data_IF_397418494372
#
_entry.id   IF_397418494372
#
_cell.length_a   1.000
_cell.length_b   1.000
_cell.length_c   1.000
_cell.angle_alpha   90.00
_cell.angle_beta   90.00
_cell.angle_gamma   90.00
#
_symmetry.space_group_name_H-M   'P 1'
#
loop_
_entity.id
_entity.type
_entity.pdbx_description
1 polymer ?
#
# COMPACT_ATOMS: atom_id res chain seq x y z
N UNK A 1 -5.14 13.45 7.68
CA UNK A 1 -4.30 12.34 7.91
C UNK A 1 -5.09 11.00 7.85
N UNK A 2 -5.65 9.71 7.30
CA UNK A 2 -6.52 8.67 7.23
C UNK A 2 -6.19 7.89 8.79
N UNK A 3 -4.80 7.46 8.71
CA UNK A 3 -4.31 6.81 9.44
C UNK A 3 -3.48 7.88 10.78
N UNK A 4 -3.41 6.98 11.75
CA UNK A 4 -3.12 8.09 12.88
C UNK A 4 -1.71 7.73 13.42
N UNK A 5 -1.41 6.28 12.86
CA UNK A 5 -0.09 5.41 13.52
C UNK A 5 0.46 5.28 12.14
N UNK A 6 1.82 4.52 11.91
CA UNK A 6 2.40 3.48 11.11
C UNK A 6 1.91 2.12 11.49
N UNK A 7 1.52 1.82 12.46
CA UNK A 7 1.03 0.50 12.71
C UNK A 7 -0.47 0.39 12.08
N UNK A 8 -1.47 1.73 12.12
CA UNK A 8 -2.64 2.03 11.80
C UNK A 8 -2.88 1.37 9.99
N UNK A 9 -1.34 2.51 9.49
CA UNK A 9 -1.12 2.33 7.85
C UNK A 9 -1.09 0.83 7.55
N UNK A 10 0.15 0.14 8.47
CA UNK A 10 0.29 -1.47 7.89
C UNK A 10 -0.47 -2.07 8.62
N UNK A 11 -1.57 -2.17 9.33
CA UNK A 11 -2.65 -2.63 9.73
C UNK A 11 -3.44 -2.91 8.34
N UNK A 12 -3.77 -2.35 7.74
CA UNK A 12 -4.79 -1.59 6.58
C UNK A 12 -4.34 -2.44 5.58
N UNK A 13 -2.89 -2.12 4.64
CA UNK A 13 -1.97 -2.78 4.29
C UNK A 13 -2.24 -4.27 4.06
N UNK A 14 -1.81 -4.33 5.45
CA UNK A 14 -2.05 -6.22 5.57
C UNK A 14 -4.00 -6.69 5.16
N UNK A 15 -4.27 -6.13 5.40
CA UNK A 15 -5.64 -6.30 5.30
C UNK A 15 -5.85 -6.77 3.97
N UNK A 16 -5.48 -5.57 3.02
CA UNK A 16 -5.43 -5.15 1.59
C UNK A 16 -5.03 -6.95 0.94
N UNK A 17 -3.23 -6.90 1.43
CA UNK A 17 -2.39 -8.07 0.92
C UNK A 17 -3.64 -9.38 1.35
N UNK A 18 -3.92 -9.61 2.38
CA UNK A 18 -5.10 -10.99 3.17
C UNK A 18 -6.11 -11.40 1.69
N UNK A 19 -6.95 -10.24 1.55
CA UNK A 19 -7.95 -10.39 0.68
C UNK A 19 -7.57 -10.59 -0.35
N UNK A 20 -6.52 -10.32 -0.98
CA UNK A 20 -5.80 -10.37 -2.10
C UNK A 20 -5.19 -11.58 -2.41
N UNK A 21 -4.80 -12.24 -1.27
CA UNK A 21 -4.54 -13.56 -1.45
C UNK A 21 -5.43 -14.43 -1.50
N UNK A 22 -6.59 -14.07 -1.10
CA UNK A 22 -7.52 -15.22 -0.73
C UNK A 22 -8.27 -15.08 -2.09
N UNK A 23 -8.06 -13.81 -2.73
CA UNK A 23 -9.03 -13.48 -4.50
C UNK A 23 -7.42 -14.21 -5.00
N UNK A 24 -6.38 -14.81 -4.84
CA UNK A 24 -5.60 -14.73 -5.66
C UNK A 24 -5.20 -13.93 -6.91
N UNK A 25 -4.86 -12.74 -6.44
CA UNK A 25 -4.39 -11.63 -7.23
C UNK A 25 -3.23 -11.33 -7.00
N UNK A 26 -2.59 -11.97 -8.46
CA UNK A 26 -1.47 -11.74 -7.80
C UNK A 26 -0.60 -10.89 -8.78
N UNK A 27 -1.25 -10.30 -9.80
CA UNK A 27 -0.74 -8.67 -10.07
C UNK A 27 -1.04 -7.94 -8.88
N UNK A 28 -1.21 -7.49 -8.05
CA UNK A 28 -1.24 -6.29 -7.06
C UNK A 28 -0.45 -7.17 -6.11
N UNK A 29 -0.69 -7.88 -5.89
CA UNK A 29 0.52 -8.88 -4.74
C UNK A 29 2.01 -8.99 -5.32
N UNK A 30 2.02 -9.33 -6.47
CA UNK A 30 3.49 -9.27 -7.01
C UNK A 30 4.15 -8.16 -7.03
N UNK A 31 3.16 -6.58 -6.85
CA UNK A 31 4.01 -5.33 -6.55
C UNK A 31 4.18 -4.89 -5.06
N UNK A 32 3.11 -5.54 -4.51
CA UNK A 32 3.33 -4.77 -3.41
C UNK A 32 4.02 -6.06 -2.19
N UNK A 33 3.82 -7.27 -2.05
CA UNK A 33 4.37 -8.02 -0.93
C UNK A 33 5.85 -7.86 -0.85
N UNK A 34 6.92 -7.48 -1.91
CA UNK A 34 8.50 -7.04 -1.59
C UNK A 34 8.38 -5.93 -1.04
N UNK A 35 8.30 -4.78 -1.19
CA UNK A 35 7.98 -3.72 -0.55
C UNK A 35 7.81 -3.73 0.96
N UNK A 36 6.33 -4.31 1.13
CA UNK A 36 6.06 -4.86 2.14
C UNK A 36 6.79 -5.56 3.20
N UNK A 37 7.65 -6.39 2.95
CA UNK A 37 8.38 -7.51 3.89
C UNK A 37 10.03 -7.13 4.05
N UNK A 38 10.32 -5.59 3.40
CA UNK A 38 11.60 -5.53 2.75
C UNK A 38 11.40 -3.67 3.75
N UNK A 39 10.40 -3.26 4.28
CA UNK A 39 10.21 -2.36 5.09
C UNK A 39 11.02 -2.11 5.87
N UNK A 40 11.58 -1.15 5.99
CA UNK A 40 13.26 -0.44 7.05
C UNK A 40 13.04 0.82 8.35
N UNK A 41 11.55 0.87 8.01
CA UNK A 41 10.77 1.93 8.96
C UNK A 41 11.70 3.69 8.54
N UNK A 42 12.45 3.61 7.67
CA UNK A 42 13.23 4.77 7.21
C UNK A 42 12.44 5.20 5.80
N UNK A 43 13.22 6.75 5.40
CA UNK A 43 11.62 7.38 4.19
C UNK A 43 12.05 6.87 2.81
N UNK A 44 13.64 6.18 2.80
CA UNK A 44 13.36 5.08 1.23
C UNK A 44 12.41 3.69 1.54
N UNK A 45 12.38 3.42 2.45
CA UNK A 45 11.17 2.40 2.72
C UNK A 45 10.04 3.10 2.45
N UNK A 46 9.75 4.00 2.96
CA UNK A 46 8.81 4.61 2.43
C UNK A 46 8.00 4.95 1.06
N UNK A 47 9.27 5.07 0.44
CA UNK A 47 9.88 5.62 -0.91
C UNK A 47 9.13 4.17 -2.09
N UNK A 48 9.64 3.07 -1.29
CA UNK A 48 9.57 1.79 -1.79
C UNK A 48 7.89 1.29 -2.12
N UNK A 49 7.09 1.41 -0.54
CA UNK A 49 5.89 1.15 -0.77
C UNK A 49 4.98 2.31 -1.25
N UNK A 50 5.49 3.55 -1.25
CA UNK A 50 4.77 4.46 -1.93
C UNK A 50 3.94 4.27 -3.17
N UNK A 51 6.00 4.15 -3.79
CA UNK A 51 5.81 3.68 -5.48
C UNK A 51 5.39 2.16 -6.00
N UNK A 52 5.09 1.12 -5.11
CA UNK A 52 4.44 -0.17 -5.25
C UNK A 52 3.09 0.31 -5.07
N UNK A 53 2.23 1.10 -3.88
CA UNK A 53 1.29 1.39 -4.05
C UNK A 53 0.42 1.82 -5.39
N UNK A 54 1.27 3.01 -5.68
CA UNK A 54 1.09 3.77 -7.12
C UNK A 54 0.56 3.15 -8.10
N UNK A 55 1.90 1.68 -8.20
CA UNK A 55 2.09 0.95 -9.11
C UNK A 55 0.65 0.31 -9.10
N UNK A 56 0.57 -0.22 -7.96
CA UNK A 56 -0.84 -1.43 -8.16
C UNK A 56 -2.08 -0.24 -8.40
N UNK A 57 -2.33 0.56 -8.54
CA UNK A 57 -3.13 1.61 -8.46
C UNK A 57 -3.38 1.91 -9.78
N UNK A 58 -2.21 2.26 -10.27
CA UNK A 58 -2.07 2.29 -12.12
C UNK A 58 -2.48 1.36 -12.89
N UNK A 59 -2.08 -0.02 -12.31
CA UNK A 59 -2.18 -1.09 -13.19
C UNK A 59 -3.53 -2.20 -12.60
N UNK A 60 -3.62 -2.37 -11.58
CA UNK A 60 -4.59 -3.13 -11.19
C UNK A 60 -5.66 -2.74 -11.14
N UNK A 61 -5.73 -1.40 -11.17
CA UNK A 61 -7.58 -0.53 -11.07
C UNK A 61 -8.64 -1.76 -11.60
N UNK A 62 -8.77 -2.54 -12.67
CA UNK A 62 -9.60 -2.98 -12.93
C UNK A 62 -10.00 -4.33 -12.24
N UNK A 63 -9.02 -4.64 -11.65
CA UNK A 63 -9.06 -6.07 -10.38
C UNK A 63 -9.43 -5.51 -9.18
N UNK A 64 -9.22 -4.45 -8.95
CA UNK A 64 -9.47 -3.74 -7.50
C UNK A 64 -10.83 -3.34 -7.59
N UNK A 65 -11.52 -3.91 -6.08
CA UNK A 65 -13.28 -3.25 -5.68
C UNK A 65 -13.09 -1.83 -5.69
N UNK A 66 -13.93 -1.02 -5.48
CA UNK A 66 -14.20 0.44 -5.38
C UNK A 66 -13.80 0.77 -3.94
N UNK A 67 -13.97 -0.43 -2.86
CA UNK A 67 -13.21 0.12 -1.58
C UNK A 67 -11.93 -0.37 -1.54
N UNK A 68 -11.27 -1.22 -2.27
CA UNK A 68 -9.73 -1.47 -1.84
C UNK A 68 -8.91 -0.49 -2.60
N UNK A 69 -9.36 0.59 -4.20
CA UNK A 69 -8.99 1.35 -4.58
C UNK A 69 -9.22 2.08 -3.52
N UNK A 70 -10.42 2.62 -3.02
CA UNK A 70 -10.45 4.17 -1.98
C UNK A 70 -9.47 3.88 -0.77
N UNK A 71 -8.82 2.48 -0.32
CA UNK A 71 -8.29 2.56 0.72
C UNK A 71 -6.78 2.05 0.01
N UNK A 72 -6.44 2.12 -1.10
CA UNK A 72 -4.63 2.61 -1.87
C UNK A 72 -4.74 3.46 -1.88
N UNK A 73 -5.53 4.61 -2.20
CA UNK A 73 -5.40 6.10 -2.28
C UNK A 73 -5.14 6.13 -1.13
N UNK A 74 -6.05 5.84 0.08
CA UNK A 74 -5.48 6.68 0.92
C UNK A 74 -3.84 6.21 1.87
N UNK A 75 -3.85 4.95 1.95
CA UNK A 75 -2.30 4.62 1.64
C UNK A 75 -1.44 5.82 1.16
N UNK A 76 -1.79 5.67 -0.25
CA UNK A 76 -0.31 6.35 -0.98
C UNK A 76 -0.47 7.87 -0.56
N UNK A 77 -1.58 8.83 0.42
CA UNK A 77 -1.35 9.62 0.56
C UNK A 77 -0.70 10.18 1.65
N UNK A 78 -1.06 8.47 2.86
CA UNK A 78 -0.52 8.55 3.76
C UNK A 78 1.20 8.45 4.09
N UNK A 79 1.54 7.31 2.78
CA UNK A 79 3.08 7.46 2.78
C UNK A 79 3.60 8.18 2.29
N UNK A 80 2.97 9.31 1.34
CA UNK A 80 3.50 10.35 0.53
C UNK A 80 3.79 11.58 1.36
N UNK A 81 2.64 11.39 2.44
CA UNK A 81 2.76 12.67 3.85
C UNK A 81 4.01 12.01 4.32
N UNK A 82 4.00 10.84 5.42
CA UNK A 82 5.27 10.55 5.94
C UNK A 82 6.79 11.19 5.17
N UNK A 83 7.12 10.88 3.67
CA UNK A 83 8.00 10.77 3.38
C UNK A 83 8.39 12.89 3.04
N UNK A 84 7.53 13.79 3.17
CA UNK A 84 7.31 14.68 2.83
C UNK A 84 7.66 15.78 4.30
N UNK A 85 7.24 14.81 5.41
CA UNK A 85 7.55 15.37 6.55
C UNK A 85 8.98 15.50 7.10
N UNK A 86 9.65 16.56 6.19
CA UNK A 86 10.78 16.96 7.19
C UNK A 86 11.40 17.45 9.13
#
# INVERSE_FOLDING_TARGET
MTYRSNDEFFAELKGLIDAWCERRLLSPLSRILGPFLSFNGMTDGWGEVSAALKSTRAHDRNELTSSEQAKVDDLIQAATAVIHRK
#
